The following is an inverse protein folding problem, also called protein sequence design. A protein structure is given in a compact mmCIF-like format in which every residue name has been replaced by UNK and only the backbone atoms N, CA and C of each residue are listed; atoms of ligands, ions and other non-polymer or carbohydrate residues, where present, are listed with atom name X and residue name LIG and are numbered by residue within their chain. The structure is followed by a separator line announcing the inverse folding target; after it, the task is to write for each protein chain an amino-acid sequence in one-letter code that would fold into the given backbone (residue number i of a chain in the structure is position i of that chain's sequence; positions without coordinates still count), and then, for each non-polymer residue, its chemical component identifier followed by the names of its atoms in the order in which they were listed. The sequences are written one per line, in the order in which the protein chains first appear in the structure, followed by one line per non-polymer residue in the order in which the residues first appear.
data_IF_193537306937
#
_entry.id   IF_193537306937
#
_cell.length_a   1.000
_cell.length_b   1.000
_cell.length_c   1.000
_cell.angle_alpha   90.00
_cell.angle_beta   90.00
_cell.angle_gamma   90.00
#
_symmetry.space_group_name_H-M   'P 1'
#
loop_
_entity.id
_entity.type
_entity.pdbx_description
1 polymer ?
#
# COMPACT_ATOMS: atom_id res chain seq x y z
N UNK A 1 2.61 -65.00 34.63
CA UNK A 1 1.65 -64.30 33.90
C UNK A 1 2.44 -63.01 33.95
N UNK A 2 2.55 -62.56 32.21
CA UNK A 2 3.23 -61.41 32.21
C UNK A 2 1.92 -60.07 31.60
N UNK A 3 1.23 -59.23 32.19
CA UNK A 3 0.74 -58.07 31.74
C UNK A 3 1.79 -57.16 30.92
N UNK A 4 2.01 -57.31 30.23
CA UNK A 4 2.31 -56.68 29.04
C UNK A 4 0.92 -55.29 29.03
N UNK A 5 1.30 -53.93 29.53
CA UNK A 5 0.69 -52.58 29.70
C UNK A 5 0.93 -52.33 28.19
N UNK A 6 0.73 -52.60 27.16
CA UNK A 6 1.11 -51.75 25.97
C UNK A 6 0.79 -50.22 25.88
N UNK A 7 1.38 -49.39 26.36
CA UNK A 7 1.05 -47.90 26.31
C UNK A 7 1.13 -47.17 25.59
N UNK A 8 -0.13 -47.58 24.46
CA UNK A 8 -0.65 -46.93 23.70
C UNK A 8 -0.07 -45.05 23.34
N UNK A 9 1.11 -44.97 22.95
CA UNK A 9 1.31 -43.28 23.07
C UNK A 9 0.58 -42.74 21.96
N UNK A 10 -0.21 -42.08 22.31
CA UNK A 10 -1.22 -41.41 21.42
C UNK A 10 -0.47 -40.22 20.60
N UNK A 11 0.17 -40.07 19.63
CA UNK A 11 1.00 -39.58 19.29
C UNK A 11 -0.07 -38.30 18.59
N UNK A 12 -0.22 -37.12 19.23
CA UNK A 12 -1.01 -35.65 18.60
C UNK A 12 0.38 -35.14 17.62
N UNK A 13 -0.07 -35.42 16.69
CA UNK A 13 0.45 -34.82 15.58
C UNK A 13 -0.51 -33.02 15.06
N UNK A 14 0.08 -32.42 16.53
CA UNK A 14 -0.21 -31.11 15.98
C UNK A 14 -0.02 -30.50 14.44
N UNK A 15 -0.59 -30.63 13.59
CA UNK A 15 -0.65 -30.04 12.69
C UNK A 15 -0.54 -28.48 12.53
N UNK A 16 0.78 -27.96 12.85
CA UNK A 16 0.76 -26.90 12.80
C UNK A 16 0.55 -26.22 11.17
N UNK A 17 -1.06 -25.83 11.52
CA UNK A 17 -1.54 -25.16 9.83
C UNK A 17 -0.65 -24.15 9.96
N UNK A 18 0.92 -23.43 8.55
CA UNK A 18 0.79 -22.25 8.78
C UNK A 18 -0.31 -21.06 8.67
N UNK A 19 -0.12 -20.52 9.29
CA UNK A 19 -0.64 -19.15 9.69
C UNK A 19 -1.20 -18.65 8.37
N UNK A 20 -2.36 -19.04 7.71
CA UNK A 20 -2.39 -18.13 6.28
C UNK A 20 -1.85 -16.52 6.43
N UNK A 21 -0.04 -16.59 6.08
CA UNK A 21 0.17 -15.05 6.27
C UNK A 21 -0.59 -14.38 5.16
N UNK A 22 -1.28 -13.53 5.19
CA UNK A 22 -2.45 -12.69 4.56
C UNK A 22 -0.97 -11.63 4.26
N UNK A 23 -0.33 -12.17 3.20
CA UNK A 23 0.27 -11.45 2.06
C UNK A 23 -0.13 -10.01 2.92
N UNK A 24 1.12 -9.07 3.42
CA UNK A 24 1.28 -7.92 3.44
C UNK A 24 0.85 -7.33 1.81
N UNK A 25 -0.31 -6.24 1.86
CA UNK A 25 -0.47 -6.08 0.82
C UNK A 25 0.75 -4.89 0.10
N UNK A 26 0.75 -5.23 -1.46
CA UNK A 26 1.59 -4.41 -1.54
C UNK A 26 2.02 -2.69 -1.81
N UNK A 27 3.05 -2.20 -1.50
CA UNK A 27 3.39 -0.93 -0.89
C UNK A 27 4.07 -0.27 -1.90
N UNK A 28 3.26 0.98 -2.45
CA UNK A 28 4.28 1.68 -3.00
C UNK A 28 4.27 3.35 -2.70
N UNK A 29 5.74 3.56 -2.85
CA UNK A 29 5.92 5.20 -2.44
C UNK A 29 5.99 6.04 -3.23
N UNK A 30 5.49 7.00 -2.66
CA UNK A 30 5.38 8.52 -3.41
C UNK A 30 6.03 9.27 -2.61
N UNK A 31 6.93 10.67 -3.23
CA UNK A 31 7.36 11.83 -2.43
C UNK A 31 7.18 12.87 -3.29
N UNK A 32 6.48 14.15 -2.26
CA UNK A 32 6.46 15.10 -2.54
C UNK A 32 7.84 15.89 -2.08
N UNK A 33 7.88 16.91 -2.82
CA UNK A 33 8.83 17.83 -2.38
C UNK A 33 8.81 19.20 -2.91
N UNK A 34 7.89 20.15 -2.42
CA UNK A 34 7.74 21.60 -3.09
C UNK A 34 7.33 21.87 -4.21
N UNK A 35 6.30 21.16 -4.36
CA UNK A 35 5.56 20.74 -5.32
C UNK A 35 6.39 19.72 -6.31
N UNK A 36 7.28 19.36 -6.26
CA UNK A 36 7.43 18.14 -7.07
C UNK A 36 7.37 16.86 -7.12
N UNK A 37 6.64 15.73 -7.79
CA UNK A 37 6.35 14.20 -7.46
C UNK A 37 7.22 13.38 -7.75
N UNK A 38 7.90 12.47 -6.74
CA UNK A 38 8.74 11.53 -7.58
C UNK A 38 8.27 9.87 -7.06
N UNK A 39 8.05 9.03 -7.34
CA UNK A 39 8.28 9.08 -9.12
C UNK A 39 6.68 10.01 -10.04
N UNK A 40 7.36 10.62 -11.11
CA UNK A 40 5.54 10.91 -11.55
C UNK A 40 5.13 10.43 -12.34
N UNK A 41 5.38 8.97 -12.51
CA UNK A 41 4.69 8.08 -12.80
C UNK A 41 4.89 6.36 -11.82
N UNK A 42 3.59 6.37 -11.67
CA UNK A 42 4.06 4.85 -10.86
C UNK A 42 3.65 3.75 -11.49
N UNK A 43 3.46 2.20 -11.27
CA UNK A 43 2.71 1.48 -11.35
C UNK A 43 2.28 1.00 -10.15
N UNK A 44 0.92 0.29 -10.28
CA UNK A 44 0.35 -0.28 -9.39
C UNK A 44 -0.45 -1.49 -9.71
N UNK A 45 -0.39 -2.62 -9.14
CA UNK A 45 -1.28 -3.78 -9.21
C UNK A 45 -2.76 -3.67 -9.62
N UNK A 46 -3.59 -3.69 -10.70
CA UNK A 46 -4.61 -3.99 -10.95
C UNK A 46 -5.43 -4.71 -10.51
N UNK A 47 -7.03 -4.59 -10.00
CA UNK A 47 -7.64 -5.87 -9.43
C UNK A 47 -7.10 -6.06 -8.05
N UNK A 48 -6.21 -5.65 -7.57
CA UNK A 48 -5.89 -5.96 -5.83
C UNK A 48 -5.85 -4.67 -5.18
N UNK A 49 -5.79 -5.36 -4.43
CA UNK A 49 -5.87 -4.41 -2.67
C UNK A 49 -4.09 -4.08 -2.54
N UNK A 50 -3.69 -2.59 -3.00
CA UNK A 50 -2.43 -2.06 -2.25
C UNK A 50 -2.44 -0.61 -1.49
N UNK A 51 -1.30 -0.28 -0.83
CA UNK A 51 -1.11 0.57 -0.31
C UNK A 51 -0.15 1.68 -0.89
N UNK A 52 -0.70 2.98 -0.73
CA UNK A 52 0.00 4.23 -1.20
C UNK A 52 0.70 4.65 -0.21
N UNK A 53 2.22 4.67 0.00
CA UNK A 53 2.84 5.39 1.08
C UNK A 53 3.27 6.85 0.90
N UNK A 54 2.76 8.25 0.82
CA UNK A 54 3.00 9.21 0.63
C UNK A 54 4.03 9.71 1.98
N UNK A 55 5.12 10.57 1.48
CA UNK A 55 5.97 11.04 2.50
C UNK A 55 6.43 12.61 1.35
N UNK A 56 6.21 13.51 2.04
CA UNK A 56 6.52 15.10 2.51
C UNK A 56 7.56 15.51 2.79
N UNK A 57 9.10 15.05 1.70
CA UNK A 57 10.45 15.45 1.94
C UNK A 57 10.13 16.87 1.83
N UNK A 58 9.59 17.84 1.46
CA UNK A 58 9.73 19.14 1.42
C UNK A 58 9.31 20.20 2.56
N UNK A 59 9.71 21.67 2.51
CA UNK A 59 9.35 22.36 3.59
C UNK A 59 8.03 22.95 3.39
N UNK A 60 6.71 22.87 2.16
CA UNK A 60 5.79 23.15 2.20
C UNK A 60 5.07 22.12 2.59
N UNK A 61 3.52 22.51 2.85
CA UNK A 61 2.62 21.20 3.10
C UNK A 61 2.18 21.07 1.42
N UNK A 62 1.83 19.79 1.28
CA UNK A 62 1.42 19.15 -0.11
C UNK A 62 -0.11 18.76 0.51
N UNK A 63 -0.89 18.56 -0.80
CA UNK A 63 -2.07 17.35 -1.05
C UNK A 63 -2.33 16.81 -2.16
N UNK A 64 -1.92 15.27 -1.87
CA UNK A 64 -2.28 14.47 -3.16
C UNK A 64 -3.57 14.61 -3.19
N UNK A 65 -4.35 14.68 -4.46
CA UNK A 65 -5.35 14.43 -5.13
C UNK A 65 -5.43 13.61 -6.21
N UNK A 66 -6.20 13.12 -6.07
CA UNK A 66 -6.77 12.27 -7.74
C UNK A 66 -8.33 12.15 -7.85
N UNK A 67 -9.01 13.28 -8.74
CA UNK A 67 -10.37 13.35 -9.21
C UNK A 67 -11.10 11.95 -9.15
N UNK A 68 -10.03 11.43 -10.56
CA UNK A 68 -10.81 10.32 -10.90
C UNK A 68 -10.76 8.96 -9.97
N UNK A 69 -10.24 8.94 -8.66
CA UNK A 69 -10.13 8.50 -7.69
C UNK A 69 -11.11 8.67 -6.28
N UNK A 70 -10.72 9.86 -6.14
CA UNK A 70 -11.80 10.74 -5.32
C UNK A 70 -11.03 10.51 -4.24
N UNK A 71 -10.14 10.51 -4.31
CA UNK A 71 -8.97 10.69 -3.10
C UNK A 71 -7.78 11.93 -3.15
N UNK A 72 -8.19 12.19 -1.83
CA UNK A 72 -7.12 13.20 -1.38
C UNK A 72 -6.70 12.99 0.31
N UNK A 73 -5.26 13.82 0.16
CA UNK A 73 -4.47 13.59 1.52
C UNK A 73 -3.73 14.78 1.81
N UNK A 74 -3.87 15.75 2.61
CA UNK A 74 -2.90 16.55 3.54
C UNK A 74 -1.83 16.19 4.06
N UNK A 75 -0.72 16.66 3.39
CA UNK A 75 0.69 15.69 4.41
C UNK A 75 1.38 17.37 4.63
N UNK A 76 1.70 17.54 6.23
CA UNK A 76 2.60 18.80 6.72
C UNK A 76 3.96 18.27 5.79
N UNK A 77 5.07 19.66 5.81
CA UNK A 77 6.05 19.68 5.85
C UNK A 77 6.26 18.27 6.61
N UNK A 78 7.82 17.29 5.91
CA UNK A 78 8.53 16.41 6.94
C UNK A 78 7.22 14.77 7.49
N UNK A 79 5.83 14.76 7.00
CA UNK A 79 5.03 14.29 7.48
C UNK A 79 5.05 12.87 6.42
N UNK A 80 4.69 11.92 6.75
CA UNK A 80 4.09 10.68 5.83
C UNK A 80 3.10 10.18 6.19
N UNK A 81 2.19 9.33 5.28
CA UNK A 81 0.76 8.83 5.50
C UNK A 81 1.06 7.95 4.54
N UNK A 82 -0.63 7.75 4.47
CA UNK A 82 -0.74 6.28 3.15
C UNK A 82 -2.44 6.29 3.10
N UNK A 83 -2.86 5.82 1.87
CA UNK A 83 -3.60 5.38 1.30
C UNK A 83 -4.00 4.40 0.83
N UNK A 84 -5.16 3.46 1.59
CA UNK A 84 -5.49 2.28 0.80
C UNK A 84 -6.47 2.13 -0.31
N UNK A 85 -5.89 1.62 -1.12
CA UNK A 85 -7.17 1.21 -2.56
C UNK A 85 -7.07 0.07 -2.52
N UNK A 86 -9.13 -0.48 -2.46
CA UNK A 86 -9.20 -1.95 -2.20
C UNK A 86 -9.04 -3.31 -3.84
N UNK A 87 -9.35 -1.95 -5.20
CA UNK A 87 -9.12 -2.86 -6.15
C UNK A 87 -9.23 -1.41 -7.15
N UNK A 88 -8.17 -1.08 -8.16
CA UNK A 88 -8.44 -0.57 -9.48
C UNK A 88 -8.47 -1.17 -10.39
N UNK A 89 -9.74 -1.17 -11.65
CA UNK A 89 -9.36 -1.08 -12.84
C UNK A 89 -8.06 -0.94 -13.74
N UNK A 90 -7.69 -2.27 -14.94
CA UNK A 90 -6.73 -1.40 -15.79
C UNK A 90 -6.79 -0.43 -15.83
N UNK A 91 -6.17 0.67 -16.04
CA UNK A 91 -6.22 1.92 -16.33
C UNK A 91 -5.21 2.80 -15.96
N UNK A 92 -5.61 4.31 -16.25
CA UNK A 92 -4.40 5.40 -15.70
C UNK A 92 -5.03 6.65 -15.11
N UNK A 93 -4.70 6.98 -14.06
CA UNK A 93 -4.92 7.45 -13.20
C UNK A 93 -4.66 8.73 -12.97
N UNK A 94 -5.09 10.17 -13.32
CA UNK A 94 -4.20 11.28 -13.03
C UNK A 94 -4.19 11.42 -11.18
N UNK A 95 -3.09 12.10 -10.76
CA UNK A 95 -2.85 12.67 -9.77
C UNK A 95 -2.01 13.85 -9.96
N UNK A 96 -2.15 14.81 -8.57
CA UNK A 96 -1.42 15.79 -8.38
C UNK A 96 -1.56 16.86 -7.33
N UNK A 97 -0.47 17.74 -6.93
CA UNK A 97 -0.15 18.46 -5.35
C UNK A 97 -0.75 19.55 -5.95
N UNK A 98 -2.33 19.66 -5.10
CA UNK A 98 -3.51 20.67 -5.22
C UNK A 98 -2.77 21.97 -4.16
N UNK A 99 -2.02 21.90 -3.40
CA UNK A 99 -1.33 23.10 -3.01
C UNK A 99 -0.41 23.89 -3.83
N UNK A 100 -0.14 22.96 -5.25
CA UNK A 100 1.18 22.97 -6.28
C UNK A 100 0.53 23.15 -7.57
N UNK A 101 -0.28 23.77 -7.83
CA UNK A 101 -0.93 23.81 -9.14
C UNK A 101 -0.24 23.93 -10.59
N UNK A 102 0.94 25.14 -10.17
CA UNK A 102 1.69 25.33 -11.37
C UNK A 102 2.35 23.92 -11.93
N UNK A 103 2.85 23.07 -10.64
CA UNK A 103 3.48 21.94 -10.94
C UNK A 103 2.91 20.63 -12.26
N UNK A 104 3.54 19.65 -12.66
CA UNK A 104 3.49 18.75 -13.81
C UNK A 104 2.29 18.03 -13.00
N UNK A 105 1.22 17.62 -13.29
CA UNK A 105 0.31 16.40 -12.82
C UNK A 105 1.71 14.95 -12.98
N UNK A 106 0.77 13.61 -12.06
CA UNK A 106 1.38 12.46 -11.97
C UNK A 106 0.43 11.34 -12.43
N UNK A 107 1.05 10.34 -12.78
CA UNK A 107 0.03 9.14 -13.36
C UNK A 107 0.11 7.79 -12.33
N UNK A 108 -0.57 7.59 -12.14
CA UNK A 108 -0.83 5.98 -11.66
C UNK A 108 -1.03 5.11 -12.63
N UNK A 109 -0.54 4.10 -13.09
CA UNK A 109 -0.92 2.75 -13.99
C UNK A 109 -1.02 1.61 -13.34
N UNK A 110 -2.65 1.12 -13.56
CA UNK A 110 -3.18 -0.55 -12.95
C UNK A 110 -2.87 -1.17 -14.07
N UNK A 111 -2.02 -2.15 -13.71
CA UNK A 111 -2.02 -2.93 -15.28
C UNK A 111 -1.67 -4.20 -14.03
#
# INVERSE_FOLDING_TARGET
MWLRTLVSGLSVCLAVMPALAQGDDPVIQIHFSNGMISPSVIEVPANTRFKLELHNDGSTPVEFESIPLRKEKVLAPGASSFLVFRSLDVGTYAFFDDFHLDMPPASMVAK
#
